data_IF_484629465626
#
_entry.id   IF_484629465626
#
_cell.length_a   1.000
_cell.length_b   1.000
_cell.length_c   1.000
_cell.angle_alpha   90.00
_cell.angle_beta   90.00
_cell.angle_gamma   90.00
#
_symmetry.space_group_name_H-M   'P 1'
#
loop_
_entity.id
_entity.type
_entity.pdbx_description
1 polymer ?
#
# COMPACT_ATOMS: atom_id res chain seq x y z
N UNK A 1 -1.26 14.63 -19.37
CA UNK A 1 -1.11 13.49 -18.33
C UNK A 1 -0.83 12.41 -18.61
N UNK A 2 -1.47 11.17 -19.38
CA UNK A 2 -1.10 10.03 -19.96
C UNK A 2 0.12 9.94 -20.91
N UNK A 3 0.22 10.68 -21.83
CA UNK A 3 1.53 10.91 -22.41
C UNK A 3 2.55 10.82 -22.03
N UNK A 4 2.76 11.52 -21.50
CA UNK A 4 4.19 11.78 -19.92
C UNK A 4 4.14 10.29 -18.89
N UNK A 5 3.05 9.72 -18.72
CA UNK A 5 3.22 8.32 -17.84
C UNK A 5 3.74 7.57 -19.11
N UNK A 6 3.02 7.44 -20.34
CA UNK A 6 3.34 6.59 -21.54
C UNK A 6 5.06 6.42 -21.67
N UNK A 7 5.51 7.67 -21.70
CA UNK A 7 6.85 8.39 -21.99
C UNK A 7 7.89 8.09 -20.58
N UNK A 8 7.33 7.22 -19.27
CA UNK A 8 8.23 7.22 -18.46
C UNK A 8 8.08 5.82 -18.01
N UNK A 9 7.21 5.05 -18.50
CA UNK A 9 7.01 3.87 -19.03
C UNK A 9 7.94 2.92 -19.65
N UNK A 10 8.40 3.90 -20.82
CA UNK A 10 9.96 3.27 -21.41
C UNK A 10 10.99 2.93 -20.88
N UNK A 11 11.47 3.96 -19.85
CA UNK A 11 12.53 4.01 -18.75
C UNK A 11 12.40 3.77 -17.76
N UNK A 12 11.01 2.93 -17.50
CA UNK A 12 11.19 2.28 -16.20
C UNK A 12 12.19 1.16 -15.61
N UNK A 13 12.67 0.91 -14.65
CA UNK A 13 13.33 0.26 -14.66
C UNK A 13 13.15 -0.87 -13.79
N UNK A 14 11.82 -0.89 -13.22
CA UNK A 14 10.97 -1.40 -11.95
C UNK A 14 9.85 -2.74 -12.95
N UNK A 15 10.02 -3.39 -14.30
CA UNK A 15 9.35 -3.83 -15.39
C UNK A 15 9.82 -5.71 -15.18
N UNK A 16 8.88 -6.60 -15.22
CA UNK A 16 9.58 -7.76 -14.84
C UNK A 16 8.62 -8.57 -15.89
N UNK A 17 9.28 -9.79 -15.82
CA UNK A 17 8.62 -10.78 -16.59
C UNK A 17 7.20 -11.73 -15.66
N UNK A 18 6.14 -11.48 -16.21
CA UNK A 18 5.26 -12.21 -15.76
C UNK A 18 5.17 -14.00 -15.99
N UNK A 19 6.19 -14.21 -16.60
CA UNK A 19 7.22 -16.30 -16.12
C UNK A 19 7.07 -16.42 -15.20
N UNK A 20 8.66 -15.72 -15.02
CA UNK A 20 9.28 -15.96 -14.20
C UNK A 20 9.89 -14.69 -12.90
N UNK A 21 9.77 -13.11 -13.30
CA UNK A 21 9.84 -12.50 -12.49
C UNK A 21 10.79 -11.72 -12.75
N UNK A 22 11.69 -12.24 -13.24
CA UNK A 22 13.17 -10.82 -14.20
C UNK A 22 12.97 -10.02 -14.47
N UNK A 23 13.75 -8.91 -14.52
CA UNK A 23 13.60 -7.85 -15.01
C UNK A 23 13.66 -7.96 -16.39
N UNK A 24 12.61 -6.80 -17.09
CA UNK A 24 12.52 -7.24 -18.24
C UNK A 24 12.65 -5.41 -18.85
N UNK A 25 12.60 -5.00 -20.41
CA UNK A 25 12.92 -3.97 -21.02
C UNK A 25 11.19 -3.56 -21.24
N UNK A 26 11.23 -2.01 -21.35
CA UNK A 26 9.79 -1.74 -21.86
C UNK A 26 9.44 -2.62 -23.26
N UNK A 27 10.70 -2.55 -24.17
CA UNK A 27 10.54 -3.41 -25.96
C UNK A 27 10.34 -5.05 -25.30
N UNK A 28 10.93 -5.62 -24.57
CA UNK A 28 10.94 -6.94 -24.52
C UNK A 28 9.15 -7.14 -24.09
N UNK A 29 8.68 -6.52 -22.82
CA UNK A 29 7.47 -6.72 -22.78
C UNK A 29 6.50 -5.51 -24.01
N UNK A 30 6.68 -5.24 -24.79
CA UNK A 30 6.09 -4.66 -26.29
C UNK A 30 6.09 -5.56 -27.11
N UNK A 31 7.00 -6.30 -27.11
CA UNK A 31 7.06 -7.33 -28.15
C UNK A 31 6.31 -9.22 -28.01
N UNK A 32 6.46 -8.89 -26.63
CA UNK A 32 5.07 -10.08 -26.21
C UNK A 32 3.81 -9.98 -25.94
N UNK A 33 3.27 -8.35 -25.88
CA UNK A 33 1.98 -7.76 -25.41
C UNK A 33 1.10 -7.83 -26.52
N UNK A 34 -0.61 -8.47 -26.32
CA UNK A 34 -1.16 -8.79 -27.02
C UNK A 34 -1.83 -7.06 -27.86
N UNK A 35 -1.59 -6.89 -29.47
CA UNK A 35 -1.76 -6.39 -29.87
C UNK A 35 -3.14 -5.43 -30.10
N UNK A 36 -3.66 -5.94 -28.95
CA UNK A 36 -5.03 -5.29 -29.22
C UNK A 36 -5.36 -4.26 -27.65
N UNK A 37 -4.04 -4.16 -26.77
CA UNK A 37 -4.15 -3.47 -25.63
C UNK A 37 -3.83 -1.92 -26.28
N UNK A 38 -3.51 -1.37 -27.59
CA UNK A 38 -3.46 -0.47 -28.54
C UNK A 38 -4.64 0.18 -28.60
N UNK A 39 -6.19 -0.78 -28.61
CA UNK A 39 -7.43 -0.14 -28.72
C UNK A 39 -7.90 0.28 -27.27
N UNK A 40 -7.17 0.27 -25.94
CA UNK A 40 -7.52 0.29 -24.73
C UNK A 40 -6.87 1.72 -24.49
N UNK A 41 -6.03 2.22 -25.27
CA UNK A 41 -5.61 3.32 -24.64
C UNK A 41 -5.92 4.30 -25.83
N UNK A 42 -6.84 4.50 -25.40
CA UNK A 42 -7.84 6.16 -25.87
C UNK A 42 -7.84 7.08 -24.61
N UNK A 43 -8.35 8.64 -24.73
CA UNK A 43 -8.86 9.48 -24.22
C UNK A 43 -9.84 8.73 -23.53
N UNK A 44 -10.93 9.02 -23.99
CA UNK A 44 -12.29 8.33 -23.75
C UNK A 44 -12.04 7.13 -22.95
N UNK A 45 -11.42 6.36 -23.56
CA UNK A 45 -11.31 4.87 -21.91
C UNK A 45 -10.41 5.60 -20.60
N UNK A 46 -9.56 6.10 -20.94
CA UNK A 46 -8.67 6.76 -19.86
C UNK A 46 -9.51 7.43 -18.77
N UNK A 47 -10.75 8.43 -19.28
CA UNK A 47 -11.47 9.38 -18.57
C UNK A 47 -12.57 8.48 -18.18
N UNK A 48 -12.86 7.74 -18.62
CA UNK A 48 -13.88 6.60 -18.63
C UNK A 48 -13.42 5.61 -17.12
N UNK A 49 -11.88 5.48 -17.02
CA UNK A 49 -11.57 4.47 -15.78
C UNK A 49 -11.29 5.27 -15.14
N UNK A 50 -11.24 6.84 -14.93
CA UNK A 50 -10.76 7.75 -14.20
C UNK A 50 -12.21 8.18 -13.45
N UNK A 51 -13.11 8.49 -14.10
CA UNK A 51 -14.23 8.58 -13.34
C UNK A 51 -15.14 7.42 -12.61
N UNK A 52 -14.25 5.70 -13.02
CA UNK A 52 -15.25 4.45 -12.22
C UNK A 52 -14.37 4.95 -10.98
N UNK A 53 -12.69 5.00 -10.87
CA UNK A 53 -12.28 4.80 -10.17
C UNK A 53 -12.53 6.21 -8.82
N UNK A 54 -13.33 7.26 -9.48
CA UNK A 54 -13.58 8.19 -8.58
C UNK A 54 -14.88 7.53 -8.14
N UNK A 55 -15.97 7.23 -8.61
CA UNK A 55 -16.67 6.58 -8.07
C UNK A 55 -16.90 5.39 -7.18
N UNK A 56 -15.69 4.85 -6.87
CA UNK A 56 -15.50 3.30 -6.06
C UNK A 56 -14.97 4.41 -4.95
N UNK A 57 -14.02 5.15 -5.08
CA UNK A 57 -13.25 5.69 -3.77
C UNK A 57 -14.44 6.54 -2.92
N UNK A 58 -15.52 7.31 -4.12
CA UNK A 58 -16.73 7.72 -2.81
C UNK A 58 -17.52 6.68 -2.26
N UNK A 59 -17.72 5.55 -3.08
CA UNK A 59 -18.39 4.49 -2.12
C UNK A 59 -17.73 3.90 -1.37
N UNK A 60 -16.48 3.54 -1.56
CA UNK A 60 -15.40 3.43 0.15
C UNK A 60 -15.17 4.68 1.17
N UNK A 61 -15.75 5.79 0.58
CA UNK A 61 -16.02 6.83 1.91
C UNK A 61 -17.18 6.55 2.48
N UNK A 62 -18.15 6.65 2.02
CA UNK A 62 -19.54 5.93 2.71
C UNK A 62 -19.68 4.79 3.20
N UNK A 63 -19.26 4.22 2.88
CA UNK A 63 -18.80 2.34 3.77
C UNK A 63 -17.83 2.90 4.67
N UNK A 64 -16.85 3.74 4.99
CA UNK A 64 -16.35 4.09 6.00
C UNK A 64 -16.81 5.01 6.78
N UNK A 65 -17.92 5.70 6.43
CA UNK A 65 -19.11 6.64 7.57
C UNK A 65 -19.60 5.82 7.53
N UNK A 66 -20.70 4.92 7.05
CA UNK A 66 -21.69 4.31 7.47
C UNK A 66 -21.08 3.23 8.80
N UNK A 67 -19.72 2.48 8.31
CA UNK A 67 -18.90 1.61 9.41
C UNK A 67 -19.36 2.39 10.98
N UNK A 68 -18.49 3.67 10.54
CA UNK A 68 -18.34 4.53 11.85
C UNK A 68 -17.24 4.03 12.94
N UNK A 69 -15.81 3.43 12.28
CA UNK A 69 -15.23 2.86 13.69
C UNK A 69 -14.63 3.75 14.43
N UNK A 70 -14.01 3.54 15.11
CA UNK A 70 -13.35 4.59 16.45
C UNK A 70 -12.18 4.49 15.99
N UNK A 71 -11.19 3.54 15.54
CA UNK A 71 -9.69 3.62 15.18
C UNK A 71 -9.54 2.74 13.99
N UNK A 72 -9.11 3.44 13.07
CA UNK A 72 -8.47 2.57 11.80
C UNK A 72 -7.50 2.44 11.77
N UNK A 73 -7.13 0.79 11.83
CA UNK A 73 -5.81 0.16 11.42
C UNK A 73 -5.21 0.05 10.46
N UNK A 74 -4.31 0.73 9.85
CA UNK A 74 -4.26 0.79 8.01
C UNK A 74 -2.55 0.02 8.29
N UNK A 75 -2.75 -0.96 7.45
CA UNK A 75 -1.68 -1.50 6.55
C UNK A 75 -0.83 -1.59 5.29
N UNK A 76 -0.15 -0.87 5.27
CA UNK A 76 0.35 -0.16 4.20
C UNK A 76 1.68 -0.32 3.92
N UNK A 77 2.82 -0.27 2.75
CA UNK A 77 4.21 -0.42 2.79
C UNK A 77 4.93 0.98 3.21
N UNK A 78 6.37 1.09 3.08
CA UNK A 78 7.10 2.30 2.97
C UNK A 78 7.29 2.51 1.86
N UNK A 79 7.82 3.96 1.15
CA UNK A 79 8.34 4.17 -0.01
C UNK A 79 9.45 5.59 0.15
N UNK A 80 10.53 4.86 1.19
CA UNK A 80 11.84 5.84 1.28
C UNK A 80 11.22 7.06 1.91
N UNK A 81 10.01 6.81 2.78
CA UNK A 81 9.83 7.37 3.61
C UNK A 81 10.11 7.64 4.84
N UNK A 82 10.16 6.79 5.74
CA UNK A 82 10.36 5.92 6.99
C UNK A 82 11.56 5.10 7.06
N UNK A 83 12.15 4.72 6.08
CA UNK A 83 13.18 3.34 6.56
C UNK A 83 13.86 3.56 4.90
N UNK A 84 14.99 2.91 5.48
CA UNK A 84 16.40 3.13 4.20
C UNK A 84 17.14 1.96 5.09
N UNK A 85 18.01 1.70 3.92
CA UNK A 85 19.20 0.64 4.10
C UNK A 85 19.74 0.24 5.84
N UNK A 86 19.40 1.24 6.61
CA UNK A 86 20.34 1.55 7.95
C UNK A 86 19.11 0.61 8.60
N UNK A 87 17.80 0.75 8.19
CA UNK A 87 17.29 -0.35 9.08
C UNK A 87 15.84 -0.43 8.33
N UNK A 88 15.85 -1.49 8.20
CA UNK A 88 14.17 -1.98 7.13
C UNK A 88 13.63 -3.21 7.42
N UNK A 89 12.81 -3.09 8.53
CA UNK A 89 11.71 -3.64 9.08
C UNK A 89 11.15 -4.82 8.36
N UNK A 90 10.76 -5.92 8.49
CA UNK A 90 10.12 -6.35 7.62
C UNK A 90 8.11 -5.95 8.03
N UNK A 91 8.19 -5.97 9.42
CA UNK A 91 6.58 -5.34 10.09
C UNK A 91 6.99 -4.17 10.75
N UNK A 92 6.35 -2.92 11.06
CA UNK A 92 6.48 -2.24 12.04
C UNK A 92 5.37 -1.37 12.31
N UNK A 93 5.08 -1.49 13.85
CA UNK A 93 3.77 -0.61 14.00
C UNK A 93 4.41 1.03 14.95
N UNK A 94 4.01 1.72 14.35
CA UNK A 94 3.67 3.19 15.23
C UNK A 94 2.33 3.26 15.80
N UNK A 95 3.26 3.83 17.42
CA UNK A 95 2.37 3.98 18.70
C UNK A 95 2.81 4.96 19.65
N UNK A 96 2.74 5.87 18.72
CA UNK A 96 3.02 7.45 19.01
C UNK A 96 1.80 8.10 19.40
N UNK A 97 1.76 9.89 19.70
CA UNK A 97 0.47 9.77 20.21
C UNK A 97 -0.78 10.50 18.65
N UNK A 98 0.37 10.71 17.68
CA UNK A 98 -0.10 11.31 16.65
C UNK A 98 0.90 11.13 15.75
N UNK A 99 0.54 10.92 14.31
CA UNK A 99 1.67 11.39 13.33
C UNK A 99 1.11 12.20 12.70
N UNK A 100 2.24 13.61 12.34
CA UNK A 100 2.41 15.05 11.61
C UNK A 100 2.27 14.43 9.47
N UNK A 101 0.61 14.64 9.66
CA UNK A 101 0.75 14.89 8.35
C UNK A 101 0.95 16.70 7.15
N UNK A 102 1.99 16.71 6.32
CA UNK A 102 2.08 17.49 5.47
C UNK A 102 2.21 17.38 4.36
N UNK A 103 1.91 18.62 3.25
CA UNK A 103 1.77 18.31 2.08
C UNK A 103 2.67 17.98 1.76
N UNK A 104 3.97 17.21 0.55
CA UNK A 104 4.87 17.22 -0.36
C UNK A 104 5.43 18.40 -0.68
N UNK A 105 6.73 18.91 -0.20
CA UNK A 105 6.73 20.34 -1.24
C UNK A 105 7.51 19.40 -2.41
N UNK A 106 7.32 20.63 -3.84
CA UNK A 106 7.46 19.59 -5.20
C UNK A 106 8.53 20.73 -5.69
N UNK A 107 9.90 20.22 -6.56
CA UNK A 107 10.15 21.39 -6.94
C UNK A 107 9.87 22.09 -8.25
N UNK A 108 9.78 23.34 -8.63
CA UNK A 108 9.28 24.04 -9.68
C UNK A 108 9.23 23.18 -11.27
N UNK A 109 10.14 22.54 -11.37
CA UNK A 109 10.53 21.36 -12.56
C UNK A 109 9.67 20.11 -12.36
N UNK A 110 8.89 19.97 -11.37
CA UNK A 110 7.91 18.59 -11.37
C UNK A 110 6.43 18.63 -12.59
N UNK A 111 6.86 17.40 -13.48
CA UNK A 111 5.82 17.48 -14.50
C UNK A 111 4.55 18.07 -14.19
N UNK A 112 3.61 18.11 -14.85
CA UNK A 112 1.92 18.59 -14.80
C UNK A 112 1.77 17.24 -14.07
N UNK A 113 1.78 16.25 -14.46
CA UNK A 113 1.66 14.93 -13.99
C UNK A 113 1.68 15.03 -11.80
N UNK A 114 3.06 15.05 -11.98
CA UNK A 114 3.30 15.08 -10.74
C UNK A 114 2.58 15.65 -10.20
N UNK A 115 2.45 16.74 -10.19
CA UNK A 115 2.10 17.94 -9.51
C UNK A 115 0.52 17.71 -9.07
N UNK A 116 -0.19 17.30 -10.20
CA UNK A 116 -1.52 16.91 -10.26
C UNK A 116 -1.69 15.45 -9.22
N UNK A 117 -0.74 14.65 -8.98
CA UNK A 117 -0.80 13.62 -7.87
C UNK A 117 -0.25 14.16 -6.61
N UNK A 118 0.27 14.74 -6.45
CA UNK A 118 0.58 15.75 -4.71
C UNK A 118 -0.06 15.74 -3.76
N UNK A 119 -1.78 16.03 -4.35
CA UNK A 119 -2.49 16.00 -3.36
C UNK A 119 -3.05 14.88 -2.82
N UNK A 120 -2.51 13.64 -3.32
CA UNK A 120 -2.23 12.58 -2.01
C UNK A 120 -1.46 11.90 -1.19
N UNK A 121 -0.46 13.28 -1.09
CA UNK A 121 0.20 13.05 -0.07
C UNK A 121 -0.12 14.01 1.14
N UNK A 122 -1.25 14.65 1.15
CA UNK A 122 -1.71 15.74 1.58
C UNK A 122 -1.84 16.99 0.82
N UNK A 123 -2.91 18.12 1.13
CA UNK A 123 -2.97 19.36 0.67
C UNK A 123 -3.02 20.42 1.97
N UNK A 124 -3.29 19.57 3.51
CA UNK A 124 -3.23 20.19 4.53
C UNK A 124 -2.53 19.93 5.40
N UNK A 125 -2.09 20.79 6.18
CA UNK A 125 -1.05 20.42 7.55
C UNK A 125 -1.73 19.94 8.58
N UNK A 126 -1.63 18.77 9.23
CA UNK A 126 -2.38 18.47 10.39
C UNK A 126 -2.18 17.17 11.40
N UNK A 127 -1.77 16.97 12.81
CA UNK A 127 -1.26 16.13 13.54
C UNK A 127 -2.48 15.21 13.69
N UNK A 128 -2.42 13.70 12.93
CA UNK A 128 -3.43 12.95 12.80
C UNK A 128 -3.40 11.76 13.95
N UNK A 129 -4.10 11.88 14.74
CA UNK A 129 -4.24 11.18 15.98
C UNK A 129 -3.87 9.26 15.83
N UNK A 130 -3.54 9.00 16.48
CA UNK A 130 -3.08 7.78 16.95
C UNK A 130 -3.60 7.05 17.71
N UNK A 131 -4.19 5.66 17.92
CA UNK A 131 -4.61 4.82 19.22
C UNK A 131 -3.43 4.60 19.65
N UNK A 132 -2.34 5.34 20.26
CA UNK A 132 -1.30 4.43 20.80
C UNK A 132 -1.72 3.30 21.67
N UNK A 133 -2.59 2.89 22.61
CA UNK A 133 -3.37 1.74 23.32
C UNK A 133 -3.50 0.75 22.41
N UNK A 134 -4.33 1.21 21.31
CA UNK A 134 -4.48 -0.07 21.02
C UNK A 134 -3.11 -0.59 19.78
N UNK A 135 -2.23 0.20 19.73
CA UNK A 135 -0.86 0.03 18.61
C UNK A 135 0.04 -0.73 19.98
N UNK A 136 0.39 -0.68 20.62
CA UNK A 136 0.75 -0.98 22.34
C UNK A 136 -0.17 -2.35 22.21
N UNK A 137 -0.90 -2.62 22.47
CA UNK A 137 -1.90 -3.97 22.25
C UNK A 137 -1.30 -4.52 21.05
N UNK A 138 -1.51 -4.16 20.29
CA UNK A 138 -1.03 -5.02 18.86
C UNK A 138 0.09 -5.36 19.04
N UNK A 139 0.98 -4.51 19.65
CA UNK A 139 2.55 -4.83 19.47
C UNK A 139 3.11 -6.17 20.51
N UNK A 140 2.08 -5.79 21.81
CA UNK A 140 2.07 -7.22 22.82
C UNK A 140 1.68 -8.84 22.48
N UNK A 141 0.60 -8.69 21.45
CA UNK A 141 0.13 -9.48 21.50
C UNK A 141 0.60 -10.19 20.09
N UNK A 142 0.69 -9.48 19.30
CA UNK A 142 1.63 -10.14 18.45
C UNK A 142 3.25 -10.74 18.58
N UNK A 143 3.75 -10.36 19.27
CA UNK A 143 4.67 -10.84 20.37
C UNK A 143 4.73 -12.27 20.53
N UNK A 144 3.60 -12.64 21.33
CA UNK A 144 2.67 -13.51 21.81
C UNK A 144 2.65 -14.25 20.65
N UNK A 145 2.33 -14.34 19.61
CA UNK A 145 2.23 -14.84 18.68
C UNK A 145 3.23 -15.27 17.60
N UNK A 146 4.30 -15.19 18.33
CA UNK A 146 5.92 -15.39 17.36
C UNK A 146 5.80 -14.43 16.19
N UNK A 147 5.38 -13.39 15.63
CA UNK A 147 5.73 -12.36 15.19
C UNK A 147 6.53 -11.30 15.75
N UNK A 148 8.06 -11.24 14.97
CA UNK A 148 9.07 -10.37 15.20
C UNK A 148 8.34 -8.71 14.51
N UNK A 149 7.92 -7.93 15.61
CA UNK A 149 7.19 -6.37 15.66
C UNK A 149 8.42 -5.55 15.32
N UNK A 150 8.88 -4.83 15.15
CA UNK A 150 9.88 -3.73 15.03
C UNK A 150 8.48 -2.38 15.41
N UNK A 151 8.78 -1.61 16.21
CA UNK A 151 8.09 -0.28 16.44
C UNK A 151 8.55 0.83 16.73
N UNK A 152 7.89 1.99 16.33
CA UNK A 152 8.21 3.34 16.30
C UNK A 152 7.29 4.07 17.77
N UNK A 153 7.77 5.03 18.08
CA UNK A 153 6.87 5.83 18.75
C UNK A 153 6.69 7.45 18.19
N UNK A 154 8.07 7.39 17.83
CA UNK A 154 8.75 9.30 17.10
C UNK A 154 9.07 9.22 15.73
N UNK A 155 8.32 10.04 15.06
CA UNK A 155 9.00 10.38 13.81
C UNK A 155 10.14 11.00 14.15
N UNK A 156 11.56 11.30 13.10
CA UNK A 156 12.51 11.78 12.71
C UNK A 156 11.87 13.07 12.69
N UNK A 157 12.83 14.14 12.57
CA UNK A 157 12.43 15.48 12.02
C UNK A 157 13.15 15.56 11.08
N UNK A 158 14.17 14.58 10.22
CA UNK A 158 14.74 14.65 9.17
C UNK A 158 14.29 13.53 8.35
N UNK A 159 14.14 12.88 7.56
CA UNK A 159 14.48 11.56 7.01
C UNK A 159 15.03 11.34 5.61
N UNK A 160 15.73 10.96 5.67
CA UNK A 160 16.45 10.58 4.28
C UNK A 160 17.62 9.50 4.15
N UNK A 161 18.05 9.02 2.72
CA UNK A 161 18.67 7.49 3.09
C UNK A 161 19.46 7.04 1.57
N UNK A 162 19.73 5.48 1.57
CA UNK A 162 19.65 4.75 0.74
C UNK A 162 18.76 3.90 0.49
N UNK A 163 18.22 3.37 -0.47
CA UNK A 163 17.85 1.90 -0.54
C UNK A 163 17.96 1.21 -1.88
N UNK A 164 18.72 -0.14 -1.90
CA UNK A 164 19.15 -0.69 -2.97
C UNK A 164 20.46 -1.32 -3.30
N UNK A 165 21.02 -1.89 -4.32
CA UNK A 165 20.23 -2.30 -5.52
C UNK A 165 19.36 -2.72 -5.22
N UNK A 166 18.48 -2.95 -5.45
CA UNK A 166 16.92 -4.26 -5.70
C UNK A 166 16.92 -4.66 -6.82
N UNK A 167 16.80 -6.45 -6.54
CA UNK A 167 16.71 -7.01 -7.70
C UNK A 167 16.37 -6.66 -9.05
N UNK A 168 15.68 -5.72 -8.91
CA UNK A 168 15.12 -4.97 -10.51
C UNK A 168 14.89 -3.37 -10.35
N UNK A 169 16.48 -2.92 -9.28
CA UNK A 169 17.03 -1.29 -9.69
C UNK A 169 18.08 -1.76 -9.46
N UNK A 170 18.83 -1.28 -10.72
CA UNK A 170 20.38 -1.56 -10.47
C UNK A 170 21.23 -0.33 -10.02
N UNK A 171 20.21 0.74 -9.81
CA UNK A 171 20.87 1.66 -8.88
C UNK A 171 20.22 1.90 -7.58
N UNK A 172 20.98 2.36 -6.36
CA UNK A 172 20.20 2.71 -4.97
C UNK A 172 19.19 3.97 -5.34
N UNK A 173 18.66 3.99 -4.85
CA UNK A 173 17.53 5.15 -5.35
C UNK A 173 17.99 5.60 -3.38
N UNK A 174 17.84 7.06 -3.73
CA UNK A 174 18.72 8.03 -3.11
C UNK A 174 17.99 8.98 -2.65
N UNK A 175 17.38 9.24 -1.59
CA UNK A 175 16.53 10.09 -1.33
C UNK A 175 17.21 10.91 -0.08
N UNK A 176 17.31 12.41 -0.77
CA UNK A 176 17.74 13.46 -0.18
C UNK A 176 16.70 13.64 1.05
N UNK A 177 17.88 14.21 2.40
CA UNK A 177 17.01 14.33 3.67
C UNK A 177 16.38 15.53 3.54
N UNK A 178 14.59 15.19 4.29
CA UNK A 178 13.76 16.32 3.93
C UNK A 178 13.05 15.81 5.18
N UNK A 179 12.37 16.91 5.33
CA UNK A 179 10.88 16.75 7.03
C UNK A 179 10.28 15.54 6.81
N UNK A 180 10.61 14.54 7.68
CA UNK A 180 9.70 13.22 7.89
C UNK A 180 8.00 13.83 7.65
N UNK A 181 7.35 13.00 7.33
CA UNK A 181 6.07 13.02 7.52
C UNK A 181 5.35 11.83 7.10
N UNK A 182 4.03 11.84 7.22
CA UNK A 182 2.77 10.86 6.90
C UNK A 182 3.22 10.27 5.91
N UNK A 183 3.80 8.79 5.59
CA UNK A 183 3.61 7.95 4.55
C UNK A 183 2.54 8.21 3.50
N UNK A 184 2.49 7.85 2.35
CA UNK A 184 1.46 8.37 1.67
C UNK A 184 0.77 7.21 1.67
N UNK A 185 0.89 5.87 1.57
CA UNK A 185 0.21 4.78 2.48
C UNK A 185 -0.77 5.02 3.26
N UNK A 186 -0.15 5.91 4.28
CA UNK A 186 -1.30 6.39 5.31
C UNK A 186 -2.67 7.56 5.24
N UNK A 187 -1.55 8.83 4.31
CA UNK A 187 -2.47 10.10 3.88
C UNK A 187 -3.36 10.12 2.88
N UNK A 188 -3.27 8.83 2.27
CA UNK A 188 -4.46 8.80 0.99
C UNK A 188 -5.83 8.60 1.52
N UNK A 189 -5.64 7.36 2.78
CA UNK A 189 -6.54 7.13 3.66
C UNK A 189 -7.11 7.94 4.15
N UNK A 190 -6.17 8.75 5.39
CA UNK A 190 -7.26 9.74 6.08
C UNK A 190 -7.60 10.95 4.67
N UNK A 191 -7.07 11.18 3.95
CA UNK A 191 -7.72 12.49 3.07
C UNK A 191 -8.53 12.13 2.20
N UNK A 192 -9.07 11.26 2.01
CA UNK A 192 -9.62 9.95 0.69
C UNK A 192 -10.87 9.18 0.88
N UNK A 193 -10.48 8.89 1.69
CA UNK A 193 -11.32 7.62 2.61
C UNK A 193 -12.35 8.23 3.54
N UNK A 194 -11.21 8.40 4.31
CA UNK A 194 -11.88 9.48 5.73
C UNK A 194 -12.68 10.52 5.33
N UNK A 195 -12.12 11.05 4.60
CA UNK A 195 -12.75 11.92 3.73
C UNK A 195 -12.75 13.64 4.68
N UNK A 196 -10.97 13.86 5.20
CA UNK A 196 -11.26 14.64 6.54
C UNK A 196 -11.62 14.28 7.92
N UNK A 197 -12.74 13.35 8.04
CA UNK A 197 -13.36 13.15 8.77
C UNK A 197 -12.63 11.81 9.76
N UNK A 198 -11.50 12.82 10.94
CA UNK A 198 -10.24 12.20 11.03
C UNK A 198 -10.36 11.69 12.52
N UNK A 199 -10.28 10.19 12.39
CA UNK A 199 -10.63 8.79 13.13
C UNK A 199 -9.11 8.67 13.73
N UNK A 200 -8.74 8.09 14.79
CA UNK A 200 -7.57 7.50 15.30
C UNK A 200 -7.29 6.57 14.28
N UNK A 201 -5.90 6.44 14.09
CA UNK A 201 -5.29 5.53 13.32
C UNK A 201 -4.31 4.81 13.73
N UNK A 202 -4.28 3.34 13.70
CA UNK A 202 -3.07 2.50 13.57
C UNK A 202 -1.92 2.28 12.84
N UNK A 203 -0.75 2.64 12.54
CA UNK A 203 -0.05 2.48 10.90
C UNK A 203 0.80 1.56 11.21
N UNK A 204 0.77 0.17 10.70
CA UNK A 204 1.04 -0.99 10.51
C UNK A 204 1.86 -0.68 8.76
N UNK A 205 3.01 -0.70 9.04
CA UNK A 205 4.05 -0.23 7.90
C UNK A 205 4.45 -2.42 7.72
N UNK A 206 4.41 -2.51 6.86
CA UNK A 206 4.78 -4.08 6.02
C UNK A 206 5.85 -3.77 4.77
N UNK A 207 6.88 -4.44 4.87
CA UNK A 207 7.57 -4.00 3.77
C UNK A 207 7.59 -4.96 2.68
N UNK A 208 6.72 -4.52 1.30
CA UNK A 208 6.19 -4.93 0.65
C UNK A 208 7.45 -4.70 -1.05
N UNK A 209 8.35 -3.80 -0.61
CA UNK A 209 8.52 -3.77 -1.80
C UNK A 209 10.28 -4.10 -1.69
N UNK A 210 11.28 -3.69 -0.55
CA UNK A 210 12.58 -4.05 -0.22
C UNK A 210 13.08 -5.22 0.02
N UNK A 211 13.93 -6.15 -0.60
CA UNK A 211 14.77 -7.48 -0.61
C UNK A 211 15.99 -7.13 0.69
N UNK A 212 16.29 -7.67 1.27
CA UNK A 212 15.53 -8.95 1.79
C UNK A 212 14.72 -9.69 2.51
N UNK A 213 13.81 -8.78 3.30
CA UNK A 213 13.19 -9.38 4.32
C UNK A 213 11.86 -9.00 4.17
N UNK A 214 11.07 -8.75 2.91
CA UNK A 214 10.51 -9.25 2.18
C UNK A 214 8.59 -10.50 2.59
N UNK A 215 8.12 -9.92 3.51
CA UNK A 215 7.24 -11.54 4.01
C UNK A 215 6.77 -12.34 2.55
N UNK A 216 6.58 -13.41 3.16
CA UNK A 216 5.61 -14.45 1.93
C UNK A 216 4.11 -14.43 2.29
N UNK A 217 3.38 -14.31 0.84
CA UNK A 217 1.78 -14.42 0.98
C UNK A 217 1.39 -14.88 2.30
N UNK A 218 1.95 -15.94 2.47
CA UNK A 218 1.24 -16.92 3.59
C UNK A 218 1.63 -16.01 5.10
N UNK A 219 2.41 -15.28 5.21
CA UNK A 219 3.36 -14.59 6.43
C UNK A 219 1.97 -13.60 6.77
N UNK A 220 2.32 -12.68 5.50
CA UNK A 220 0.85 -11.31 5.48
C UNK A 220 -0.41 -12.14 5.80
N UNK A 221 -0.57 -13.23 5.59
CA UNK A 221 -2.24 -13.40 5.69
C UNK A 221 -2.61 -14.10 7.18
N UNK A 222 -0.95 -14.88 7.92
CA UNK A 222 -1.27 -15.37 9.49
C UNK A 222 -1.39 -14.08 9.91
N UNK A 223 -0.35 -12.73 9.53
CA UNK A 223 0.03 -11.63 10.52
C UNK A 223 -1.85 -11.26 10.44
N UNK A 224 -2.49 -11.43 9.29
CA UNK A 224 -3.69 -10.56 9.28
C UNK A 224 -4.44 -11.27 10.05
N UNK A 225 -4.75 -12.65 10.60
CA UNK A 225 -5.46 -13.34 11.46
C UNK A 225 -4.84 -13.45 12.61
N UNK A 226 -3.84 -13.01 13.16
CA UNK A 226 -3.16 -12.80 14.03
C UNK A 226 -3.73 -11.24 14.86
N UNK A 227 -3.59 -10.55 14.19
CA UNK A 227 -3.96 -8.97 14.67
C UNK A 227 -5.78 -9.11 14.87
N UNK A 228 -6.25 -9.34 14.17
CA UNK A 228 -7.93 -9.48 14.26
C UNK A 228 -8.21 -10.45 15.58
N UNK A 229 -6.84 -11.66 16.38
CA UNK A 229 -6.87 -12.19 17.63
C UNK A 229 -6.96 -10.92 18.41
N UNK A 230 -5.80 -10.61 17.82
CA UNK A 230 -5.53 -9.26 19.14
C UNK A 230 -6.30 -8.63 19.65
N UNK A 231 -6.90 -7.84 18.26
CA UNK A 231 -7.63 -6.92 18.43
C UNK A 231 -8.96 -7.40 19.20
N UNK A 232 -9.40 -8.43 19.14
CA UNK A 232 -10.97 -9.21 20.06
C UNK A 232 -10.21 -9.29 21.02
N UNK A 233 -9.42 -9.53 21.66
CA UNK A 233 -8.93 -9.33 22.94
C UNK A 233 -8.40 -8.84 23.50
N UNK A 234 -8.75 -7.54 22.86
CA UNK A 234 -8.39 -6.27 23.58
C UNK A 234 -9.55 -5.85 24.60
N UNK A 235 -9.78 -5.32 25.92
CA UNK A 235 -10.17 -4.83 26.94
C UNK A 235 -10.78 -3.58 25.96
N UNK A 236 -11.60 -3.55 25.35
CA UNK A 236 -12.23 -2.48 24.97
C UNK A 236 -13.44 -2.68 23.55
N UNK A 237 -14.63 -1.89 23.57
CA UNK A 237 -15.78 -1.45 23.10
C UNK A 237 -15.61 -1.07 21.36
N UNK A 238 -14.39 -0.40 21.50
CA UNK A 238 -14.48 0.15 20.14
C UNK A 238 -14.31 -0.30 18.87
N UNK A 239 -15.03 0.34 18.19
CA UNK A 239 -15.19 -0.46 16.25
C UNK A 239 -14.04 -0.29 15.55
N UNK A 240 -13.14 -1.56 15.34
CA UNK A 240 -11.80 -1.33 14.43
C UNK A 240 -12.17 -1.74 13.24
N UNK A 241 -11.69 -0.64 12.19
CA UNK A 241 -11.65 -1.05 10.85
C UNK A 241 -9.96 -1.03 10.77
N UNK A 242 -9.82 -2.43 9.47
CA UNK A 242 -8.75 -2.31 9.12
C UNK A 242 -8.82 -2.14 7.12
N UNK A 243 -7.77 -1.42 7.25
CA UNK A 243 -7.37 -1.18 5.83
C UNK A 243 -6.52 -1.82 5.30
N UNK A 244 -5.99 -1.77 3.99
CA UNK A 244 -5.20 -2.64 2.84
C UNK A 244 -4.67 -1.13 2.06
N UNK A 245 -3.53 -0.64 2.14
CA UNK A 245 -3.46 0.28 1.29
C UNK A 245 -2.42 -0.23 0.23
N UNK A 246 -2.51 0.57 -0.76
CA UNK A 246 -1.24 0.16 -1.98
C UNK A 246 -2.04 -0.42 -3.34
N UNK A 247 -1.65 -1.31 -3.78
CA UNK A 247 -1.65 -2.43 -4.81
C UNK A 247 -2.95 -1.54 -5.94
N UNK A 248 -3.52 -2.31 -6.81
CA UNK A 248 -3.16 -4.20 -6.77
C UNK A 248 -1.61 -4.26 -8.19
N UNK A 249 -1.74 -4.79 -9.20
CA UNK A 249 -0.60 -4.52 -10.07
C UNK A 249 -0.44 -2.91 -10.52
N UNK A 250 0.59 -2.45 -11.00
CA UNK A 250 0.71 -1.20 -11.68
C UNK A 250 2.24 -1.37 -11.99
N UNK A 251 2.94 0.14 -12.71
CA UNK A 251 3.83 0.13 -13.92
C UNK A 251 3.54 -0.98 -14.98
N UNK A 252 3.48 -2.19 -14.50
CA UNK A 252 3.46 -3.52 -15.68
C UNK A 252 1.86 -3.98 -14.52
N UNK A 253 0.72 -3.75 -15.59
CA UNK A 253 -0.82 -4.48 -14.80
C UNK A 253 -0.84 -6.10 -15.15
N UNK A 254 -1.06 -6.45 -14.52
CA UNK A 254 -0.83 -8.12 -14.07
C UNK A 254 -2.29 -8.53 -14.09
N UNK A 255 -3.38 -8.17 -15.10
CA UNK A 255 -5.15 -8.53 -14.43
C UNK A 255 -5.24 -10.38 -13.89
N UNK A 256 -4.34 -11.09 -14.34
CA UNK A 256 -4.50 -12.13 -13.90
C UNK A 256 -4.17 -12.51 -12.19
N UNK A 257 -3.19 -12.01 -11.52
CA UNK A 257 -2.72 -11.94 -10.49
C UNK A 257 -3.70 -10.92 -9.66
N UNK A 258 -4.23 -10.00 -9.86
CA UNK A 258 -5.38 -8.94 -9.40
C UNK A 258 -6.06 -9.70 -9.55
N UNK A 259 -6.84 -10.77 -10.40
CA UNK A 259 -8.13 -11.65 -10.57
C UNK A 259 -7.71 -12.32 -9.78
N UNK A 260 -6.78 -13.06 -9.54
CA UNK A 260 -6.55 -14.52 -8.49
C UNK A 260 -6.67 -13.97 -6.72
N UNK A 261 -6.09 -13.09 -6.78
CA UNK A 261 -6.29 -11.96 -5.09
C UNK A 261 -7.50 -11.95 -4.71
N UNK A 262 -8.32 -11.10 -6.07
CA UNK A 262 -9.52 -10.46 -5.61
C UNK A 262 -10.33 -11.72 -5.60
N UNK A 263 -10.45 -12.87 -6.36
CA UNK A 263 -11.14 -13.98 -5.67
C UNK A 263 -10.95 -14.75 -4.84
N UNK A 264 -9.89 -15.01 -4.72
CA UNK A 264 -9.42 -15.67 -3.65
C UNK A 264 -9.73 -14.95 -2.16
N UNK A 265 -9.40 -13.47 -1.74
CA UNK A 265 -10.20 -12.93 -0.96
C UNK A 265 -11.58 -12.60 -1.09
N UNK A 266 -12.36 -12.91 -2.02
CA UNK A 266 -14.33 -12.90 -2.34
C UNK A 266 -14.40 -14.75 -1.74
N UNK A 267 -13.62 -15.51 -1.84
CA UNK A 267 -13.86 -16.83 -1.71
C UNK A 267 -13.42 -17.45 -0.22
N UNK A 268 -12.72 -16.16 0.52
CA UNK A 268 -12.44 -16.49 1.89
C UNK A 268 -11.42 -17.85 1.79
N UNK A 269 -10.09 -18.19 0.87
CA UNK A 269 -9.02 -19.25 0.40
C UNK A 269 -8.32 -18.67 0.89
N UNK A 270 -7.92 -19.20 1.70
CA UNK A 270 -6.82 -19.00 2.40
C UNK A 270 -5.67 -19.44 2.04
N UNK A 271 -5.76 -20.82 1.01
CA UNK A 271 -4.30 -21.21 0.66
C UNK A 271 -4.12 -20.98 -0.65
N UNK A 272 -5.32 -20.37 -1.24
CA UNK A 272 -5.14 -19.47 -2.55
C UNK A 272 -4.01 -18.29 -1.84
N UNK A 273 -4.84 -17.65 -1.24
CA UNK A 273 -3.63 -16.64 -0.71
C UNK A 273 -2.31 -16.45 -0.53
N UNK A 274 -2.54 -17.68 0.44
CA UNK A 274 -1.04 -18.25 0.99
C UNK A 274 -0.28 -18.36 -0.33
N UNK A 275 -0.34 -18.57 -1.08
CA UNK A 275 0.05 -19.72 -2.71
C UNK A 275 0.15 -18.39 -3.68
N UNK A 276 0.14 -17.14 -3.05
CA UNK A 276 0.06 -16.44 -4.46
C UNK A 276 1.30 -15.99 -5.13
N UNK A 277 1.97 -16.21 -6.28
CA UNK A 277 3.42 -16.82 -6.85
C UNK A 277 4.07 -15.41 -6.58
N UNK A 278 5.24 -15.35 -5.94
CA UNK A 278 6.07 -14.72 -5.09
C UNK A 278 7.08 -13.85 -6.14
N UNK A 279 7.07 -14.59 -7.11
CA UNK A 279 8.08 -13.66 -8.35
C UNK A 279 7.28 -12.82 -8.96
N UNK A 280 5.68 -12.86 -9.08
CA UNK A 280 4.59 -11.69 -9.12
C UNK A 280 4.27 -10.45 -8.39
N UNK A 281 4.57 -10.80 -6.93
CA UNK A 281 4.53 -9.53 -6.42
C UNK A 281 5.62 -8.67 -5.91
N UNK A 282 5.98 -8.37 -6.82
CA UNK A 282 7.39 -7.14 -6.90
C UNK A 282 7.02 -6.37 -7.72
N UNK A 283 7.74 -4.93 -7.11
CA UNK A 283 7.43 -3.74 -7.65
C UNK A 283 6.25 -3.18 -7.42
N UNK A 284 4.75 -2.71 -8.22
CA UNK A 284 3.66 -2.09 -7.91
C UNK A 284 2.88 -3.31 -7.71
N UNK A 285 3.00 -4.64 -8.25
CA UNK A 285 2.49 -5.31 -7.52
C UNK A 285 2.63 -6.34 -6.55
N UNK A 286 3.76 -5.89 -5.54
CA UNK A 286 3.69 -6.20 -4.77
C UNK A 286 3.25 -5.50 -3.39
N UNK A 287 2.42 -4.63 -3.38
CA UNK A 287 1.04 -4.13 -2.46
C UNK A 287 0.19 -5.21 -2.06
N UNK A 288 0.08 -5.90 -3.45
CA UNK A 288 -1.08 -6.90 -3.10
C UNK A 288 -0.83 -7.64 -2.03
N UNK A 289 0.59 -7.88 -1.35
CA UNK A 289 0.24 -8.40 -0.03
C UNK A 289 0.18 -7.72 1.83
N UNK A 290 -0.33 -6.20 1.17
CA UNK A 290 -0.96 -5.49 2.04
C UNK A 290 -2.44 -5.96 2.13
N UNK A 291 -3.32 -6.56 0.91
CA UNK A 291 -4.68 -6.52 0.87
C UNK A 291 -4.76 -7.66 1.44
N UNK A 292 -3.88 -9.00 1.72
CA UNK A 292 -3.35 -10.42 1.96
C UNK A 292 -3.67 -9.79 3.91
N UNK A 293 -2.90 -9.43 3.88
CA UNK A 293 -3.26 -9.03 5.55
C UNK A 293 -4.45 -8.56 5.96
N UNK A 294 -5.16 -7.64 5.36
CA UNK A 294 -5.95 -7.14 5.52
C UNK A 294 -7.10 -7.94 5.41
N UNK A 295 -7.35 -8.79 4.16
CA UNK A 295 -7.99 -9.79 4.08
C UNK A 295 -7.71 -11.03 5.08
N UNK A 296 -6.87 -11.18 5.29
CA UNK A 296 -6.62 -12.08 6.88
C UNK A 296 -7.11 -11.49 8.08
N UNK A 297 -7.35 -10.47 8.44
CA UNK A 297 -7.96 -9.79 9.43
C UNK A 297 -9.67 -9.49 9.70
N UNK A 298 -10.17 -9.30 7.98
CA UNK A 298 -11.28 -9.27 8.13
C UNK A 298 -12.10 -10.66 7.53
N UNK A 299 -11.30 -11.88 7.74
CA UNK A 299 -11.55 -13.43 7.14
C UNK A 299 -13.57 -13.50 7.47
N UNK A 300 -13.51 -12.91 8.74
CA UNK A 300 -15.07 -13.05 9.73
C UNK A 300 -15.93 -12.51 8.63
N UNK A 301 -15.38 -11.91 7.23
CA UNK A 301 -16.66 -10.30 7.35
C UNK A 301 -16.66 -11.09 5.34
N UNK A 302 -18.16 -10.56 4.78
CA UNK A 302 -18.04 -10.86 3.39
C UNK A 302 -17.22 -9.37 2.95
N UNK A 303 -16.78 -10.09 2.05
CA UNK A 303 -16.15 -9.42 0.73
C UNK A 303 -16.59 -8.71 -0.42
N UNK A 304 -17.43 -7.68 -0.28
CA UNK A 304 -17.53 -7.37 -2.03
C UNK A 304 -16.29 -6.24 -2.92
N UNK A 305 -16.67 -6.54 -3.95
CA UNK A 305 -15.51 -5.94 -4.60
C UNK A 305 -16.18 -4.79 -5.32
N UNK A 306 -16.45 -3.36 -4.64
CA UNK A 306 -16.69 -2.07 -5.17
C UNK A 306 -16.68 -2.21 -6.60
N UNK A 307 -15.08 -2.17 -7.03
CA UNK A 307 -14.50 -1.70 -8.41
C UNK A 307 -13.56 -2.54 -8.82
N UNK A 308 -12.96 -3.06 -10.02
CA UNK A 308 -12.09 -3.12 -10.33
C UNK A 308 -11.26 -2.37 -12.01
N UNK A 309 -10.33 -1.71 -12.20
CA UNK A 309 -9.77 -1.02 -13.04
C UNK A 309 -7.93 -1.26 -12.93
N UNK A 310 -8.05 -2.30 -14.08
CA UNK A 310 -6.72 -2.61 -15.13
C UNK A 310 -6.10 -0.98 -15.67
#
# INVERSE_FOLDING_TARGET
>A
MWGEYAARDKGNPMLLSLDDGRVVTYDELLASADPAISQRQTQEIFQAQYEACQKAITALEEAMIEADPDVVVIVGDDQEELFFDDNMPMFSIYWGETMHLTPRGIGDNASPATKASMWGYGDVEMDVPVDADLGLHLINGLIEQDFDIAHARYMNHEAGGTVGPLGYVEKPIVTAPRHQAMPHAYAYVVKRIMNNQIRPIVPVTQNTFYPPNQPSPKRCYDLGKSMANVIKDWDSDKKVAVVGSGGLSHFLVDEEIDQQALNAMKARDDAALAALPRYRLNSGSSEILNWITAAGACRHLEMDVVDYVP
#
